data_IF_232822212229
#
_entry.id   IF_232822212229
#
_cell.length_a   1.000
_cell.length_b   1.000
_cell.length_c   1.000
_cell.angle_alpha   90.00
_cell.angle_beta   90.00
_cell.angle_gamma   90.00
#
_symmetry.space_group_name_H-M   'P 1'
#
loop_
_entity.id
_entity.type
_entity.pdbx_description
1 polymer ?
#
# COMPACT_ATOMS: atom_id res chain seq x y z
N UNK A 1 -6.04 -0.90 -13.43
CA UNK A 1 -6.32 -1.24 -12.15
C UNK A 1 -6.67 -1.97 -11.47
N UNK A 2 -7.39 -3.09 -11.85
CA UNK A 2 -7.60 -4.40 -11.35
C UNK A 2 -6.74 -4.95 -10.82
N UNK A 3 -5.65 -5.15 -11.84
CA UNK A 3 -4.13 -5.90 -11.09
C UNK A 3 -3.52 -5.06 -10.09
N UNK A 4 -3.60 -3.69 -9.66
CA UNK A 4 -3.00 -3.68 -8.55
C UNK A 4 -3.71 -3.72 -7.40
N UNK A 5 -5.39 -3.35 -7.36
CA UNK A 5 -6.20 -3.88 -6.25
C UNK A 5 -6.32 -5.91 -5.82
N UNK A 6 -5.64 -6.51 -6.94
CA UNK A 6 -5.31 -7.76 -6.73
C UNK A 6 -4.25 -7.82 -5.61
N UNK A 7 -3.15 -7.56 -6.40
CA UNK A 7 -1.76 -8.01 -6.03
C UNK A 7 -2.47 -7.14 -4.22
N UNK A 8 -2.48 -5.98 -4.16
CA UNK A 8 -2.29 -5.42 -2.43
C UNK A 8 -3.57 -6.40 -1.87
N UNK A 9 -4.54 -6.96 -2.37
CA UNK A 9 -5.66 -7.79 -1.57
C UNK A 9 -4.76 -9.50 -1.35
N UNK A 10 -4.04 -10.26 -2.14
CA UNK A 10 -3.20 -11.03 -2.31
C UNK A 10 -2.14 -10.76 -1.04
N UNK A 11 -1.48 -10.00 -1.19
CA UNK A 11 -0.48 -9.15 -0.72
C UNK A 11 -0.45 -9.01 1.03
N UNK A 12 -2.17 -8.29 1.18
CA UNK A 12 -2.48 -8.29 2.52
C UNK A 12 -2.64 -10.00 3.04
N UNK A 13 -3.60 -10.79 2.43
CA UNK A 13 -4.25 -11.87 2.68
C UNK A 13 -2.98 -13.32 3.21
N UNK A 14 -1.87 -12.98 2.22
CA UNK A 14 -0.96 -13.66 2.32
C UNK A 14 0.04 -13.76 3.94
N UNK A 15 -0.19 -12.60 4.54
CA UNK A 15 0.22 -12.64 5.85
C UNK A 15 -0.31 -14.07 6.71
N UNK A 16 -1.64 -14.08 6.27
CA UNK A 16 -1.77 -15.86 6.87
C UNK A 16 -0.97 -16.68 6.73
N UNK A 17 -0.34 -16.82 5.57
CA UNK A 17 0.57 -17.94 5.20
C UNK A 17 2.11 -17.27 5.94
N UNK A 18 2.20 -16.97 7.35
CA UNK A 18 3.01 -16.42 8.03
C UNK A 18 4.22 -15.24 7.71
N UNK A 19 3.66 -14.72 6.43
CA UNK A 19 3.68 -13.86 5.51
C UNK A 19 5.17 -14.05 4.59
N UNK A 20 5.04 -15.52 3.83
CA UNK A 20 5.81 -15.63 3.28
C UNK A 20 5.15 -15.31 1.98
N UNK A 21 3.39 -15.34 1.70
CA UNK A 21 3.31 -14.78 0.73
C UNK A 21 3.06 -13.65 0.52
N UNK A 22 2.98 -12.67 1.59
CA UNK A 22 3.16 -11.56 1.34
C UNK A 22 4.49 -11.47 0.78
N UNK A 23 6.11 -11.76 1.33
CA UNK A 23 7.41 -11.20 1.05
C UNK A 23 7.15 -11.57 -0.39
N UNK A 24 6.60 -12.93 -1.07
CA UNK A 24 7.18 -13.13 -2.92
C UNK A 24 6.52 -12.65 -3.40
N UNK A 25 5.11 -12.05 -3.00
CA UNK A 25 4.15 -11.33 -3.86
C UNK A 25 4.72 -9.90 -4.12
N UNK A 26 5.34 -9.16 -2.87
CA UNK A 26 6.10 -8.00 -3.41
C UNK A 26 7.41 -7.86 -3.83
N UNK A 27 8.18 -9.35 -3.58
CA UNK A 27 9.29 -9.53 -4.69
C UNK A 27 9.37 -9.46 -5.89
N UNK A 28 8.16 -10.62 -6.20
CA UNK A 28 8.04 -10.30 -7.72
C UNK A 28 7.46 -9.64 -8.29
N UNK A 29 6.45 -8.22 -7.36
CA UNK A 29 6.09 -7.61 -8.21
C UNK A 29 6.98 -6.21 -8.27
N UNK A 30 7.99 -6.24 -7.30
CA UNK A 30 9.24 -5.78 -7.59
C UNK A 30 9.81 -5.62 -8.71
N UNK A 31 10.52 -7.03 -8.61
CA UNK A 31 11.42 -7.31 -9.85
C UNK A 31 10.26 -7.20 -11.42
N UNK A 32 8.99 -7.54 -11.32
CA UNK A 32 8.47 -7.55 -12.91
C UNK A 32 8.40 -6.09 -12.89
N UNK A 33 8.15 -4.91 -11.64
CA UNK A 33 8.19 -3.58 -12.23
C UNK A 33 9.67 -3.07 -12.80
N UNK A 34 10.86 -3.35 -11.93
CA UNK A 34 12.28 -2.88 -12.05
C UNK A 34 12.75 -3.52 -13.30
N UNK A 35 12.12 -5.23 -14.06
CA UNK A 35 12.73 -5.33 -14.80
C UNK A 35 12.10 -4.65 -15.89
N UNK A 36 10.98 -4.37 -16.34
CA UNK A 36 10.43 -3.40 -16.92
C UNK A 36 11.31 -2.07 -17.50
N UNK A 37 10.79 -1.29 -16.07
CA UNK A 37 11.55 -0.30 -16.05
C UNK A 37 13.03 -0.25 -16.86
N UNK A 38 14.23 -1.45 -16.39
CA UNK A 38 15.57 -1.32 -16.98
C UNK A 38 15.47 -1.83 -18.40
N UNK A 39 14.56 -3.04 -18.59
CA UNK A 39 14.37 -2.90 -20.54
C UNK A 39 14.24 -1.88 -20.76
N UNK A 40 13.57 -0.75 -20.59
CA UNK A 40 12.58 0.27 -21.15
C UNK A 40 14.24 1.39 -20.92
N UNK A 41 15.04 1.12 -20.21
CA UNK A 41 16.22 2.24 -19.56
C UNK A 41 16.96 1.63 -20.72
N UNK A 42 17.53 0.53 -20.86
CA UNK A 42 18.68 0.24 -22.16
C UNK A 42 17.75 0.35 -23.58
N UNK A 43 17.07 0.68 -24.16
CA UNK A 43 16.05 0.83 -25.07
C UNK A 43 15.78 2.66 -25.37
N UNK A 44 16.17 3.44 -24.01
CA UNK A 44 15.95 4.88 -23.95
C UNK A 44 14.57 5.34 -24.36
N UNK A 45 13.47 4.42 -23.82
CA UNK A 45 12.25 4.59 -23.60
C UNK A 45 11.78 4.73 -22.29
N UNK A 46 12.33 4.73 -21.67
CA UNK A 46 12.24 4.98 -20.17
C UNK A 46 11.09 6.33 -19.80
N UNK A 47 10.82 7.02 -20.25
CA UNK A 47 10.36 8.51 -20.59
C UNK A 47 8.72 8.14 -20.06
N UNK A 48 8.35 7.57 -21.10
CA UNK A 48 6.63 6.68 -21.73
C UNK A 48 5.98 6.60 -20.18
N UNK A 49 7.14 5.53 -19.91
CA UNK A 49 6.61 4.64 -18.68
C UNK A 49 6.94 5.47 -17.91
N UNK A 50 7.90 6.10 -17.20
CA UNK A 50 7.92 6.90 -15.94
C UNK A 50 6.73 7.64 -15.90
N UNK A 51 6.72 8.76 -17.21
CA UNK A 51 5.42 9.76 -17.34
C UNK A 51 4.04 9.15 -16.82
N UNK A 52 3.59 7.81 -17.33
CA UNK A 52 2.22 6.96 -17.22
C UNK A 52 2.42 6.52 -15.38
N UNK A 53 3.60 6.09 -15.42
CA UNK A 53 3.71 5.63 -13.74
C UNK A 53 3.23 6.67 -12.68
N UNK A 54 3.98 7.97 -12.93
CA UNK A 54 4.38 9.27 -12.36
C UNK A 54 2.68 9.66 -11.75
N UNK A 55 1.94 9.56 -12.46
CA UNK A 55 0.96 10.41 -12.14
C UNK A 55 0.10 9.77 -11.21
N UNK A 56 0.04 8.43 -10.77
CA UNK A 56 -0.90 7.04 -10.33
C UNK A 56 0.24 6.58 -9.34
N UNK A 57 1.45 5.83 -9.36
CA UNK A 57 2.14 5.18 -9.04
C UNK A 57 2.82 5.56 -7.27
N UNK A 58 2.31 6.80 -7.51
CA UNK A 58 2.78 7.59 -5.46
C UNK A 58 1.63 6.88 -4.91
N UNK A 59 0.44 6.88 -5.08
CA UNK A 59 -0.53 6.29 -4.31
C UNK A 59 -0.31 4.85 -3.92
N UNK A 60 -0.53 4.13 -5.14
CA UNK A 60 -0.50 2.54 -5.26
C UNK A 60 0.58 1.98 -4.86
N UNK A 61 1.58 2.57 -5.08
CA UNK A 61 3.08 1.91 -4.29
C UNK A 61 2.77 1.95 -2.96
N UNK A 62 2.42 2.73 -2.62
CA UNK A 62 2.25 3.14 -0.84
C UNK A 62 0.86 2.22 -0.38
N UNK A 63 0.02 2.74 -0.92
CA UNK A 63 -0.95 1.27 -0.09
C UNK A 63 -0.52 -0.20 -0.70
N UNK A 64 0.14 -0.53 -1.48
CA UNK A 64 0.83 -2.12 -2.06
C UNK A 64 1.80 -2.41 -0.39
N UNK A 65 2.65 -1.22 0.09
CA UNK A 65 3.65 -0.97 0.96
C UNK A 65 2.86 -1.42 2.20
N UNK A 66 1.94 -0.41 2.25
CA UNK A 66 0.51 -0.77 3.72
C UNK A 66 0.45 -1.76 3.53
N UNK A 67 -0.58 -2.62 2.49
CA UNK A 67 -0.76 -4.03 2.53
C UNK A 67 0.28 -4.60 2.64
N UNK A 68 1.75 -4.70 2.16
CA UNK A 68 2.83 -5.34 2.89
C UNK A 68 2.98 -5.54 4.37
N UNK A 69 2.78 -4.28 4.77
CA UNK A 69 3.29 -3.96 6.27
C UNK A 69 2.08 -4.51 7.21
N UNK A 70 0.80 -4.44 6.76
CA UNK A 70 -0.04 -5.34 7.29
C UNK A 70 0.00 -6.70 7.33
N UNK A 71 0.00 -7.13 6.17
CA UNK A 71 0.77 -8.83 5.84
C UNK A 71 1.61 -9.73 7.40
N UNK A 72 2.80 -9.17 7.17
CA UNK A 72 3.89 -9.21 7.60
C UNK A 72 3.46 -9.03 9.53
N UNK A 73 2.83 -8.20 9.70
CA UNK A 73 2.56 -7.78 10.91
C UNK A 73 1.25 -9.28 11.16
N UNK A 74 0.25 -9.16 10.56
CA UNK A 74 -0.38 -10.45 10.48
C UNK A 74 -0.05 -11.63 11.15
N UNK A 75 1.22 -11.86 9.87
CA UNK A 75 2.16 -13.27 9.88
C UNK A 75 3.27 -13.27 10.65
N UNK A 76 3.57 -11.94 11.51
CA UNK A 76 4.74 -12.15 13.12
C UNK A 76 3.77 -12.21 14.03
N UNK A 77 2.33 -12.26 13.70
CA UNK A 77 1.14 -12.47 14.73
C UNK A 77 1.14 -14.06 14.81
N UNK A 78 0.98 -15.20 14.11
CA UNK A 78 1.29 -16.29 13.98
C UNK A 78 2.49 -17.25 14.51
N UNK A 79 3.59 -16.34 13.99
CA UNK A 79 5.00 -16.77 14.46
C UNK A 79 5.12 -16.47 16.28
N UNK A 80 4.84 -15.15 16.66
CA UNK A 80 5.27 -14.55 17.64
C UNK A 80 4.01 -13.97 18.39
N UNK A 81 2.91 -14.84 18.76
CA UNK A 81 2.06 -14.53 19.50
C UNK A 81 2.18 -13.30 20.76
N UNK A 82 2.97 -13.86 21.35
CA UNK A 82 3.65 -13.06 22.54
C UNK A 82 2.79 -14.03 23.77
N UNK A 83 1.87 -13.05 24.65
CA UNK A 83 1.35 -13.76 25.71
C UNK A 83 -0.12 -13.62 25.24
N UNK A 84 -0.77 -13.75 23.65
CA UNK A 84 -1.71 -14.29 23.51
C UNK A 84 -2.00 -15.68 22.95
N UNK A 85 -2.91 -16.07 22.75
CA UNK A 85 -3.44 -17.68 22.15
C UNK A 85 -3.08 -16.79 20.71
N UNK A 86 -2.17 -18.14 19.64
CA UNK A 86 -2.29 -18.01 18.01
C UNK A 86 -3.38 -17.04 17.77
N UNK A 87 -4.82 -17.88 17.99
CA UNK A 87 -6.33 -17.36 17.09
C UNK A 87 -6.52 -15.60 17.64
N UNK A 88 -6.23 -15.60 19.16
CA UNK A 88 -6.28 -13.78 19.10
C UNK A 88 -5.18 -13.06 18.92
N UNK A 89 -4.44 -13.29 18.76
CA UNK A 89 -3.28 -12.56 18.31
C UNK A 89 -3.60 -12.17 16.93
N UNK A 90 -4.00 -13.19 16.01
CA UNK A 90 -4.43 -13.47 14.68
C UNK A 90 -5.54 -12.09 14.64
N UNK A 91 -6.76 -12.51 14.82
CA UNK A 91 -7.73 -11.64 15.06
C UNK A 91 -7.37 -10.47 15.61
N UNK A 92 -6.77 -9.69 16.18
CA UNK A 92 -6.47 -8.71 16.50
C UNK A 92 -5.50 -8.15 15.83
N UNK A 93 -4.71 -8.84 15.10
CA UNK A 93 -3.76 -8.02 14.28
C UNK A 93 -4.44 -8.05 13.08
N UNK A 94 -5.25 -8.96 12.63
CA UNK A 94 -6.28 -9.03 11.29
C UNK A 94 -7.33 -7.92 11.38
N UNK A 95 -7.85 -7.53 12.12
CA UNK A 95 -8.67 -6.38 12.40
C UNK A 95 -8.25 -4.87 12.20
N UNK A 96 -6.72 -4.55 12.93
CA UNK A 96 -6.07 -3.59 12.69
C UNK A 96 -5.52 -3.41 11.51
N UNK A 97 -4.93 -4.22 10.16
CA UNK A 97 -4.70 -4.89 9.10
C UNK A 97 -5.90 -4.39 7.90
N UNK A 98 -7.13 -5.32 8.41
CA UNK A 98 -8.24 -4.45 7.81
C UNK A 98 -8.66 -3.20 7.71
N UNK A 99 -8.91 -2.65 8.59
CA UNK A 99 -8.83 -1.04 8.86
C UNK A 99 -8.03 -0.33 8.39
N UNK A 100 -6.86 -0.78 8.43
CA UNK A 100 -5.64 0.13 7.28
C UNK A 100 -5.40 -0.06 5.51
N UNK A 101 -6.57 -1.26 5.73
CA UNK A 101 -6.03 -1.58 3.91
C UNK A 101 -7.74 -0.66 3.65
N UNK A 102 -8.96 -1.12 4.44
CA UNK A 102 -10.19 -0.72 3.39
C UNK A 102 -9.83 0.58 4.10
N UNK A 103 -9.66 1.60 4.73
CA UNK A 103 -9.48 3.09 5.00
C UNK A 103 -8.53 3.60 3.71
N UNK A 104 -7.81 2.45 2.92
CA UNK A 104 -7.08 3.30 1.67
C UNK A 104 -7.52 2.59 0.82
N UNK A 105 -8.96 1.89 0.33
CA UNK A 105 -9.48 2.23 -0.64
C UNK A 105 -9.90 3.21 -1.42
N UNK A 106 -10.63 4.17 -0.81
CA UNK A 106 -10.71 5.47 -1.37
C UNK A 106 -9.65 5.65 -2.20
N UNK A 107 -8.86 5.91 -1.73
CA UNK A 107 -7.36 6.60 -2.94
C UNK A 107 -7.10 5.66 -3.77
N UNK A 108 -7.16 4.72 -3.75
CA UNK A 108 -6.91 3.46 -5.17
C UNK A 108 -8.23 3.47 -6.00
N UNK A 109 -9.16 3.94 -5.56
CA UNK A 109 -10.30 4.06 -6.83
C UNK A 109 -9.81 5.47 -7.00
N UNK A 110 -9.25 6.62 -6.73
CA UNK A 110 -8.25 7.94 -7.16
C UNK A 110 -7.35 7.49 -7.91
N UNK A 111 -6.70 6.48 -7.49
CA UNK A 111 -5.18 6.10 -8.35
C UNK A 111 -6.03 5.77 -9.33
N UNK A 112 -6.76 4.88 -9.81
CA UNK A 112 -7.69 4.46 -10.85
C UNK A 112 -8.14 5.10 -11.96
N UNK A 113 -9.18 5.98 -11.16
CA UNK A 113 -9.11 7.35 -12.19
C UNK A 113 -8.16 8.30 -12.59
N UNK A 114 -6.99 8.40 -11.74
CA UNK A 114 -5.89 8.81 -12.48
C UNK A 114 -5.09 7.94 -13.58
N UNK A 115 -5.60 6.99 -13.39
CA UNK A 115 -4.46 5.55 -14.56
C UNK A 115 -5.55 5.47 -15.46
N UNK A 116 -7.37 5.82 -15.72
CA UNK A 116 -7.83 5.56 -16.80
C UNK A 116 -7.80 6.64 -17.64
N UNK A 117 -7.63 8.26 -16.86
CA UNK A 117 -8.09 9.15 -17.72
C UNK A 117 -6.28 9.99 -17.66
N UNK A 118 -5.58 10.35 -17.10
CA UNK A 118 -4.85 11.31 -16.72
C UNK A 118 -3.58 10.38 -17.25
N UNK A 119 -2.98 9.12 -17.01
CA UNK A 119 -1.39 8.34 -17.13
C UNK A 119 -1.21 8.02 -18.65
N UNK A 120 -2.69 8.23 -19.71
CA UNK A 120 -2.15 8.08 -21.21
C UNK A 120 -2.63 9.43 -21.50
N UNK A 121 -3.46 10.44 -20.80
CA UNK A 121 -3.72 11.43 -21.41
C UNK A 121 -2.34 12.08 -22.30
N UNK A 122 -2.65 13.28 -23.74
CA UNK A 122 -1.65 14.27 -23.21
C UNK A 122 -0.80 15.35 -22.79
N UNK A 123 -1.32 15.35 -21.69
CA UNK A 123 -0.91 16.42 -20.97
C UNK A 123 0.63 16.15 -20.23
N UNK A 124 1.20 17.71 -20.01
CA UNK A 124 3.07 17.67 -19.66
C UNK A 124 3.08 17.06 -18.69
N UNK A 125 4.18 15.96 -18.68
CA UNK A 125 4.68 15.82 -17.51
C UNK A 125 4.60 16.00 -16.03
N UNK A 126 4.88 17.67 -16.12
CA UNK A 126 4.55 18.40 -14.93
C UNK A 126 3.82 18.44 -14.61
N UNK A 127 2.33 17.89 -15.19
CA UNK A 127 1.29 17.87 -14.67
C UNK A 127 0.66 16.58 -14.21
N UNK A 128 1.39 15.81 -14.95
CA UNK A 128 1.20 14.03 -14.31
C UNK A 128 1.95 14.07 -12.89
N UNK A 129 3.09 14.60 -12.93
CA UNK A 129 4.09 14.78 -11.60
C UNK A 129 3.40 15.23 -9.80
N UNK A 130 2.67 16.60 -10.83
CA UNK A 130 2.16 17.42 -9.89
C UNK A 130 0.70 16.64 -9.35
N UNK A 131 -0.05 15.74 -10.08
CA UNK A 131 -1.15 15.02 -9.78
C UNK A 131 -1.05 13.86 -8.92
N UNK A 132 0.21 13.07 -9.13
CA UNK A 132 1.08 12.19 -8.48
C UNK A 132 1.40 12.37 -7.13
N UNK A 133 2.27 13.83 -7.13
CA UNK A 133 2.59 14.19 -5.63
C UNK A 133 1.75 14.52 -4.66
N UNK A 134 0.75 15.52 -5.11
CA UNK A 134 -0.60 15.37 -4.59
C UNK A 134 -1.14 14.45 -4.05
N UNK A 135 -1.33 14.11 -4.49
CA UNK A 135 -2.39 12.88 -4.43
C UNK A 135 -1.65 11.44 -3.28
N UNK A 136 -0.39 11.40 -3.47
CA UNK A 136 0.41 11.08 -2.98
C UNK A 136 0.74 11.60 -1.27
N UNK A 137 0.69 12.80 -1.17
CA UNK A 137 0.63 13.81 -0.37
C UNK A 137 -0.41 13.79 0.56
N UNK A 138 -1.42 13.45 0.07
CA UNK A 138 -2.70 13.86 0.44
C UNK A 138 -3.11 12.51 1.22
N UNK A 139 -2.92 11.29 0.65
CA UNK A 139 -2.40 9.98 1.45
C UNK A 139 -1.78 9.67 2.51
N UNK A 140 -0.16 10.44 2.46
CA UNK A 140 -0.09 10.40 3.68
C UNK A 140 0.00 11.12 4.76
N UNK A 141 -0.81 12.71 4.35
CA UNK A 141 -1.35 13.38 5.51
C UNK A 141 -2.71 13.06 5.89
N UNK A 142 -3.09 12.02 5.04
CA UNK A 142 -4.14 11.58 5.99
C UNK A 142 -3.71 10.38 6.75
N UNK A 143 -3.00 9.69 6.66
CA UNK A 143 -2.66 8.24 7.84
C UNK A 143 -1.88 9.03 8.84
N UNK A 144 -1.04 10.08 8.92
CA UNK A 144 -0.79 10.71 9.90
C UNK A 144 -1.50 11.91 10.44
N UNK A 145 -2.74 12.06 10.10
CA UNK A 145 -3.76 12.55 10.58
C UNK A 145 -4.69 11.58 11.62
N UNK A 146 -4.86 10.69 10.48
CA UNK A 146 -5.15 9.14 11.58
C UNK A 146 -4.58 8.91 12.87
N UNK A 147 -3.05 8.73 12.55
CA UNK A 147 -2.09 8.53 13.99
C UNK A 147 -2.33 9.27 14.69
N UNK A 148 -2.58 10.41 14.45
CA UNK A 148 -2.67 11.41 15.47
C UNK A 148 -3.97 11.19 16.54
N UNK A 149 -4.93 11.48 15.86
CA UNK A 149 -6.00 11.19 16.58
C UNK A 149 -6.35 9.82 17.42
N UNK A 150 -5.54 8.82 17.09
CA UNK A 150 -5.83 7.63 17.58
C UNK A 150 -4.71 7.55 19.03
N UNK A 151 -3.33 8.32 18.93
CA UNK A 151 -3.09 8.47 20.16
C UNK A 151 -3.56 9.24 21.24
N UNK A 152 -4.16 10.63 20.39
CA UNK A 152 -4.98 11.31 21.73
C UNK A 152 -5.94 10.88 22.69
N UNK A 153 -6.50 9.43 21.65
CA UNK A 153 -7.43 8.94 22.88
C UNK A 153 -6.82 8.02 24.09
N UNK A 154 -5.78 7.69 23.65
CA UNK A 154 -5.31 7.19 24.98
C UNK A 154 -4.55 7.66 26.10
N UNK A 155 -5.52 8.51 26.75
CA UNK A 155 -5.17 9.01 28.18
C UNK A 155 -5.90 8.03 29.09
N UNK A 156 -7.10 7.11 29.51
CA UNK A 156 -7.71 6.72 30.20
C UNK A 156 -8.36 5.13 30.18
N UNK A 157 -6.79 4.42 29.98
CA UNK A 157 -6.59 3.21 30.07
C UNK A 157 -5.82 2.89 30.64
N UNK A 158 -5.09 3.40 31.98
CA UNK A 158 -4.08 3.38 32.86
C UNK A 158 -4.81 3.87 34.23
N UNK A 159 -6.08 4.03 34.37
CA UNK A 159 -6.47 3.77 36.15
C UNK A 159 -7.07 2.58 36.71
N UNK A 160 -7.09 1.18 36.36
CA UNK A 160 -7.60 0.08 36.79
C UNK A 160 -6.78 -1.19 36.85
N UNK A 161 -4.97 -0.27 37.28
CA UNK A 161 -3.96 -1.84 37.33
C UNK A 161 -3.18 -0.98 38.55
#
# INVERSE_FOLDING_TARGET
MTNNIQVMFLTFAGGLTAGLLTLWVLIHNGLALGSIFGLLSLHHLIGGLAEFVLAHGPVELSVIFLAGGCGLYIGDGLLRPGLLSRGDALRHRVRIGVQLVLGSAPFLVVAGLIEGFISPSTLPWSVKALVGLITGALLHLYWLGVCRHATERSPDENTFL
#
